data_IF_196111824728
#
_entry.id   IF_196111824728
#
_cell.length_a   1.000
_cell.length_b   1.000
_cell.length_c   1.000
_cell.angle_alpha   90.00
_cell.angle_beta   90.00
_cell.angle_gamma   90.00
#
_symmetry.space_group_name_H-M   'P 1'
#
loop_
_entity.id
_entity.type
_entity.pdbx_description
1 polymer ?
2 polymer ?
3 non-polymer ?
4 water ?
#
loop_
_entity_poly.entity_id
_entity_poly.type
_entity_poly.pdbx_seq_one_letter_code
_entity_poly.pdbx_strand_id
2 'polydeoxyribonucleotide' '(DA)(DA)(DA)(DC)(DA)(DT)(DG)(DT)(DT)(DT)(DG)(DC)(DA)(DA)(DA)(DC)(DA)(DT)(DG)(DT)(DT)(DT)' ?
#
# COMPACT_ATOMS: atom_id res chain seq x y z
N UNK A 6 8.33 13.92 -4.96
CA UNK A 6 7.76 12.79 -5.77
C UNK A 6 6.38 13.09 -6.38
N UNK A 7 6.34 13.34 -7.70
CA UNK A 7 5.15 13.66 -8.50
C UNK A 7 3.81 13.27 -7.90
N UNK A 8 2.83 14.20 -8.01
CA UNK A 8 1.49 14.03 -7.48
C UNK A 8 0.65 13.07 -8.29
N UNK A 9 -0.30 12.42 -7.63
CA UNK A 9 -1.14 11.48 -8.33
C UNK A 9 -2.61 11.67 -8.04
N UNK A 10 -3.01 12.86 -7.60
CA UNK A 10 -4.42 13.05 -7.31
C UNK A 10 -5.14 13.63 -8.48
N UNK A 11 -6.34 13.12 -8.74
CA UNK A 11 -7.13 13.61 -9.87
C UNK A 11 -7.44 15.10 -9.69
N UNK A 12 -7.20 15.88 -10.74
CA UNK A 12 -7.44 17.33 -10.70
C UNK A 12 -7.94 17.80 -12.06
N UNK A 13 -9.27 17.77 -12.28
CA UNK A 13 -10.02 18.16 -13.49
C UNK A 13 -9.56 19.47 -14.07
N UNK A 14 -9.31 20.43 -13.20
CA UNK A 14 -8.82 21.71 -13.67
C UNK A 14 -9.82 22.47 -14.48
N UNK A 15 -9.51 23.74 -14.75
CA UNK A 15 -10.34 24.66 -15.52
C UNK A 15 -10.91 24.11 -16.81
N UNK A 16 -10.29 23.11 -17.41
CA UNK A 16 -10.81 22.60 -18.66
C UNK A 16 -11.53 21.28 -18.54
N UNK A 17 -11.99 20.96 -17.34
CA UNK A 17 -12.66 19.70 -17.08
C UNK A 17 -11.95 18.52 -17.77
N UNK A 18 -10.64 18.41 -17.52
CA UNK A 18 -9.78 17.39 -18.10
C UNK A 18 -10.17 15.98 -17.68
N UNK A 19 -10.14 15.06 -18.64
CA UNK A 19 -10.53 13.70 -18.33
C UNK A 19 -9.94 12.62 -19.27
N UNK A 20 -9.62 11.45 -18.73
CA UNK A 20 -9.08 10.36 -19.55
C UNK A 20 -9.99 9.17 -19.38
N UNK A 21 -10.20 8.40 -20.45
CA UNK A 21 -11.07 7.25 -20.37
C UNK A 21 -10.67 6.24 -21.40
N UNK A 22 -11.18 5.03 -21.32
CA UNK A 22 -10.76 4.04 -22.30
C UNK A 22 -11.95 3.41 -22.96
N UNK A 23 -11.99 3.52 -24.28
CA UNK A 23 -13.07 2.93 -25.06
C UNK A 23 -12.50 1.95 -26.08
N UNK A 24 -13.03 0.74 -26.01
CA UNK A 24 -12.68 -0.45 -26.80
C UNK A 24 -12.74 -0.29 -28.35
N UNK A 25 -11.58 -0.42 -28.97
CA UNK A 25 -11.37 -0.21 -30.42
C UNK A 25 -12.08 -1.15 -31.41
N UNK A 26 -12.70 -2.21 -30.94
CA UNK A 26 -13.36 -3.14 -31.86
C UNK A 26 -14.73 -3.63 -31.38
N UNK A 27 -15.07 -4.86 -31.79
CA UNK A 27 -16.34 -5.52 -31.46
C UNK A 27 -16.25 -6.99 -31.82
N UNK A 29 -13.28 -9.89 -27.85
CA UNK A 29 -11.85 -10.09 -28.04
C UNK A 29 -11.09 -8.77 -28.20
N UNK A 30 -10.24 -8.65 -29.24
CA UNK A 30 -9.39 -7.48 -29.40
C UNK A 30 -8.57 -7.43 -28.11
N UNK A 31 -8.51 -8.60 -27.48
CA UNK A 31 -7.92 -8.85 -26.17
C UNK A 31 -6.52 -8.29 -25.88
N UNK A 32 -6.03 -7.42 -26.76
CA UNK A 32 -4.73 -6.81 -26.55
C UNK A 32 -4.68 -5.96 -25.26
N UNK A 33 -5.85 -5.53 -24.77
CA UNK A 33 -5.92 -4.76 -23.53
C UNK A 33 -7.34 -4.66 -23.00
N UNK A 34 -7.45 -4.13 -21.79
CA UNK A 34 -8.74 -4.05 -21.12
C UNK A 34 -8.66 -3.03 -19.98
N UNK A 35 -9.80 -2.51 -19.54
CA UNK A 35 -9.79 -1.50 -18.47
C UNK A 35 -10.83 -1.67 -17.36
N UNK A 36 -10.41 -1.58 -16.11
CA UNK A 36 -11.34 -1.71 -15.01
C UNK A 36 -11.61 -0.33 -14.50
N UNK A 37 -12.64 0.28 -15.05
CA UNK A 37 -13.04 1.62 -14.70
C UNK A 37 -13.23 1.60 -13.21
N UNK A 38 -13.88 0.53 -12.79
CA UNK A 38 -14.22 0.29 -11.41
C UNK A 38 -12.94 0.26 -10.55
N UNK A 39 -11.92 -0.44 -11.05
CA UNK A 39 -10.65 -0.58 -10.35
C UNK A 39 -9.60 0.52 -10.63
N UNK A 40 -9.86 1.32 -11.66
CA UNK A 40 -8.96 2.39 -12.13
C UNK A 40 -7.68 1.74 -12.63
N UNK A 41 -7.82 0.53 -13.14
CA UNK A 41 -6.69 -0.24 -13.61
C UNK A 41 -6.79 -0.57 -15.10
N UNK A 42 -5.67 -0.42 -15.80
CA UNK A 42 -5.59 -0.73 -17.21
C UNK A 42 -4.71 -1.96 -17.32
N UNK A 43 -5.24 -3.04 -17.87
CA UNK A 43 -4.46 -4.27 -18.05
C UNK A 43 -4.05 -4.38 -19.51
N UNK A 44 -2.75 -4.37 -19.83
CA UNK A 44 -2.40 -4.46 -21.25
C UNK A 44 -1.09 -5.18 -21.63
N UNK A 45 -1.06 -5.72 -22.87
CA UNK A 45 0.10 -6.49 -23.36
C UNK A 45 1.30 -5.63 -23.70
N UNK A 46 2.49 -6.17 -23.47
CA UNK A 46 3.67 -5.38 -23.78
C UNK A 46 3.85 -5.04 -25.26
N UNK A 47 4.35 -3.82 -25.48
CA UNK A 47 4.64 -3.21 -26.80
C UNK A 47 3.43 -3.07 -27.68
N UNK A 48 2.31 -3.65 -27.29
CA UNK A 48 1.11 -3.52 -28.11
C UNK A 48 0.58 -2.11 -27.84
N UNK A 49 -0.33 -1.69 -28.69
CA UNK A 49 -0.88 -0.37 -28.64
C UNK A 49 -2.13 -0.12 -27.79
N UNK A 50 -2.04 0.90 -26.96
CA UNK A 50 -3.15 1.27 -26.12
C UNK A 50 -3.72 2.66 -26.48
N UNK A 51 -4.98 2.69 -26.96
CA UNK A 51 -5.67 3.94 -27.33
C UNK A 51 -6.23 4.54 -26.03
N UNK A 52 -5.93 5.80 -25.78
CA UNK A 52 -6.40 6.43 -24.57
C UNK A 52 -7.14 7.72 -24.96
N UNK A 53 -8.39 7.86 -24.46
CA UNK A 53 -9.24 9.01 -24.79
C UNK A 53 -9.15 10.19 -23.86
N UNK A 54 -8.82 11.34 -24.45
CA UNK A 54 -8.71 12.59 -23.73
C UNK A 54 -9.93 13.47 -24.05
N UNK A 55 -10.48 14.08 -23.02
CA UNK A 55 -11.65 14.94 -23.16
C UNK A 55 -11.57 16.18 -22.29
N UNK A 56 -11.73 17.34 -22.91
CA UNK A 56 -11.74 18.60 -22.16
C UNK A 56 -13.16 19.15 -22.29
N UNK A 57 -13.42 20.29 -21.66
CA UNK A 57 -14.76 20.86 -21.74
C UNK A 57 -14.63 22.27 -22.30
N UNK A 58 -13.40 22.78 -22.27
CA UNK A 58 -13.11 24.11 -22.78
C UNK A 58 -11.70 24.02 -23.33
N UNK A 59 -11.51 24.57 -24.52
CA UNK A 59 -10.21 24.57 -25.19
C UNK A 59 -9.06 24.98 -24.28
N UNK A 60 -8.04 24.12 -24.15
CA UNK A 60 -6.90 24.45 -23.30
C UNK A 60 -6.00 25.50 -24.02
N UNK A 61 -5.12 26.19 -23.26
CA UNK A 61 -4.18 27.22 -23.71
C UNK A 61 -3.52 27.00 -25.06
N UNK A 62 -2.28 27.43 -25.21
CA UNK A 62 -1.65 27.32 -26.52
C UNK A 62 -0.80 26.12 -26.84
N UNK A 63 0.40 26.03 -26.26
CA UNK A 63 1.25 24.90 -26.55
C UNK A 63 0.84 23.68 -25.76
N UNK A 64 -0.24 23.83 -25.00
CA UNK A 64 -0.79 22.77 -24.17
C UNK A 64 -0.29 21.39 -24.58
N UNK A 65 0.17 20.63 -23.60
CA UNK A 65 0.67 19.31 -23.89
C UNK A 65 0.10 18.24 -22.99
N UNK A 66 0.22 16.98 -23.40
CA UNK A 66 -0.24 15.85 -22.60
C UNK A 66 0.92 14.96 -22.26
N UNK A 67 1.33 15.01 -20.99
CA UNK A 67 2.46 14.22 -20.53
C UNK A 67 2.01 12.98 -19.80
N UNK A 68 2.59 11.86 -20.17
CA UNK A 68 2.26 10.62 -19.53
C UNK A 68 3.51 10.19 -18.79
N UNK A 69 3.39 10.04 -17.47
CA UNK A 69 4.54 9.63 -16.71
C UNK A 69 4.23 8.43 -15.84
N UNK A 70 5.16 7.46 -15.78
CA UNK A 70 4.98 6.25 -14.98
C UNK A 70 5.62 6.46 -13.60
N UNK A 71 5.04 5.82 -12.59
CA UNK A 71 5.55 5.95 -11.24
C UNK A 71 5.02 4.78 -10.37
N UNK A 72 5.84 4.30 -9.44
CA UNK A 72 5.42 3.18 -8.62
C UNK A 72 4.28 3.56 -7.70
N UNK A 73 3.30 2.66 -7.60
CA UNK A 73 2.10 2.84 -6.77
C UNK A 73 2.43 2.89 -5.28
N UNK A 74 3.07 1.81 -4.81
CA UNK A 74 3.41 1.69 -3.41
C UNK A 74 4.43 2.67 -2.90
N UNK A 75 4.12 3.20 -1.72
CA UNK A 75 4.94 4.21 -1.05
C UNK A 75 6.41 3.86 -1.00
N UNK A 76 6.71 2.59 -0.72
CA UNK A 76 8.10 2.15 -0.60
C UNK A 76 8.98 2.42 -1.84
N UNK A 77 8.40 2.42 -3.03
CA UNK A 77 9.21 2.62 -4.22
C UNK A 77 9.05 3.92 -4.96
N UNK A 78 7.99 4.68 -4.66
CA UNK A 78 7.70 5.96 -5.33
C UNK A 78 8.92 6.77 -5.72
N UNK A 79 9.93 6.79 -4.86
CA UNK A 79 11.11 7.57 -5.18
C UNK A 79 11.97 6.98 -6.29
N UNK A 80 11.72 5.75 -6.68
CA UNK A 80 12.52 5.15 -7.74
C UNK A 80 11.93 5.38 -9.15
N UNK A 81 12.77 5.88 -10.05
CA UNK A 81 12.34 6.10 -11.43
C UNK A 81 11.82 4.77 -12.00
N UNK A 82 11.07 4.87 -13.08
CA UNK A 82 10.52 3.72 -13.78
C UNK A 82 11.10 3.67 -15.19
N UNK A 83 12.10 2.80 -15.38
CA UNK A 83 12.71 2.62 -16.69
C UNK A 83 12.52 1.16 -17.19
N UNK A 84 12.89 0.92 -18.43
CA UNK A 84 12.77 -0.41 -19.01
C UNK A 84 13.89 -1.28 -18.43
N UNK A 85 13.60 -2.54 -18.10
CA UNK A 85 14.63 -3.42 -17.56
C UNK A 85 15.80 -3.51 -18.52
N UNK A 86 17.01 -3.82 -18.00
CA UNK A 86 18.21 -3.92 -18.84
C UNK A 86 17.97 -4.76 -20.07
N UNK A 87 17.42 -5.97 -19.89
CA UNK A 87 17.14 -6.86 -21.03
C UNK A 87 16.51 -6.16 -22.23
N UNK A 88 15.34 -5.55 -22.04
CA UNK A 88 14.68 -4.84 -23.14
C UNK A 88 15.40 -3.57 -23.64
N UNK A 89 16.07 -2.86 -22.74
CA UNK A 89 16.80 -1.67 -23.16
C UNK A 89 17.95 -2.00 -24.13
N UNK A 90 18.13 -3.27 -24.47
CA UNK A 90 19.19 -3.64 -25.40
C UNK A 90 18.64 -4.57 -26.47
N UNK A 91 17.85 -5.55 -26.03
CA UNK A 91 17.24 -6.49 -26.95
C UNK A 91 17.04 -5.83 -28.30
N UNK A 92 17.54 -6.48 -29.33
CA UNK A 92 17.43 -5.98 -30.67
C UNK A 92 15.99 -5.56 -30.96
N UNK A 93 15.03 -6.43 -30.61
CA UNK A 93 13.61 -6.13 -30.87
C UNK A 93 12.99 -4.94 -30.11
N UNK A 94 12.04 -4.28 -30.76
CA UNK A 94 11.38 -3.11 -30.20
C UNK A 94 12.25 -1.88 -30.20
N UNK A 95 13.51 -2.03 -30.58
CA UNK A 95 14.38 -0.89 -30.60
C UNK A 95 14.99 -0.67 -31.94
N UNK A 96 15.06 -1.73 -32.73
CA UNK A 96 15.68 -1.61 -34.04
C UNK A 96 15.25 -0.47 -34.93
N UNK A 97 13.99 -0.37 -35.29
CA UNK A 97 13.66 0.74 -36.18
C UNK A 97 13.17 1.97 -35.44
N UNK A 98 13.25 1.86 -34.11
CA UNK A 98 12.78 2.87 -33.18
C UNK A 98 13.66 4.11 -33.02
N UNK A 99 12.98 5.21 -32.76
CA UNK A 99 13.66 6.47 -32.56
C UNK A 99 13.61 6.86 -31.08
N UNK A 100 12.70 6.24 -30.35
CA UNK A 100 12.51 6.50 -28.93
C UNK A 100 13.59 5.91 -28.01
N UNK A 101 13.93 6.63 -26.94
CA UNK A 101 14.94 6.23 -25.95
C UNK A 101 14.63 4.84 -25.45
N UNK A 102 15.50 3.87 -25.74
CA UNK A 102 15.31 2.48 -25.33
C UNK A 102 15.16 2.31 -23.83
N UNK A 103 15.45 3.34 -23.06
CA UNK A 103 15.30 3.23 -21.62
C UNK A 103 13.86 3.50 -21.18
N UNK A 104 13.17 4.37 -21.93
CA UNK A 104 11.81 4.80 -21.60
C UNK A 104 10.78 3.75 -21.64
N UNK A 105 9.97 3.70 -20.58
CA UNK A 105 8.93 2.70 -20.47
C UNK A 105 7.75 3.02 -21.37
N UNK A 106 7.23 4.24 -21.19
CA UNK A 106 6.10 4.73 -21.96
C UNK A 106 6.50 5.36 -23.29
N UNK A 107 5.81 4.93 -24.34
CA UNK A 107 6.03 5.40 -25.71
C UNK A 107 4.71 5.81 -26.32
N UNK A 108 4.75 6.73 -27.27
CA UNK A 108 3.53 7.11 -27.95
C UNK A 108 3.73 6.82 -29.46
N UNK A 109 2.79 6.08 -30.06
CA UNK A 109 2.91 5.76 -31.47
C UNK A 109 1.95 6.58 -32.30
N UNK A 110 2.35 6.89 -33.53
CA UNK A 110 1.52 7.66 -34.43
C UNK A 110 1.58 9.17 -34.26
N UNK A 111 2.72 9.70 -33.86
CA UNK A 111 2.83 11.15 -33.66
C UNK A 111 4.29 11.59 -33.70
N UNK A 112 4.70 12.14 -34.83
CA UNK A 112 6.07 12.63 -34.99
C UNK A 112 6.49 13.68 -33.95
N UNK A 113 5.54 14.55 -33.56
CA UNK A 113 5.80 15.61 -32.58
C UNK A 113 6.03 15.14 -31.17
N UNK A 114 5.73 13.87 -30.93
CA UNK A 114 5.91 13.26 -29.60
C UNK A 114 7.35 13.42 -29.20
N UNK A 115 7.59 14.00 -28.02
CA UNK A 115 8.96 14.19 -27.57
C UNK A 115 9.22 13.56 -26.18
N UNK A 116 10.25 12.71 -26.12
CA UNK A 116 10.63 12.01 -24.90
C UNK A 116 11.55 12.86 -24.04
N UNK A 117 11.31 12.82 -22.74
CA UNK A 117 12.08 13.65 -21.84
C UNK A 117 12.52 13.02 -20.51
N UNK A 118 13.76 13.34 -20.15
CA UNK A 118 14.40 12.89 -18.90
C UNK A 118 14.68 14.14 -18.07
N UNK A 119 14.11 14.21 -16.90
CA UNK A 119 14.31 15.37 -16.08
C UNK A 119 15.71 15.36 -15.52
N UNK A 120 16.50 16.40 -15.81
CA UNK A 120 17.89 16.54 -15.36
C UNK A 120 18.10 16.39 -13.87
N UNK A 121 17.17 16.89 -13.07
CA UNK A 121 17.28 16.80 -11.61
C UNK A 121 16.70 15.53 -11.03
N UNK A 122 15.42 15.27 -11.27
CA UNK A 122 14.79 14.04 -10.78
C UNK A 122 15.17 12.82 -11.59
N UNK A 123 15.56 13.03 -12.85
CA UNK A 123 15.95 11.94 -13.71
C UNK A 123 14.75 11.13 -14.17
N UNK A 124 13.56 11.67 -13.91
CA UNK A 124 12.31 11.01 -14.29
C UNK A 124 11.96 11.11 -15.77
N UNK A 125 11.69 9.95 -16.36
CA UNK A 125 11.37 9.86 -17.77
C UNK A 125 9.87 9.99 -17.99
N UNK A 126 9.53 10.66 -19.08
CA UNK A 126 8.12 10.91 -19.40
C UNK A 126 8.05 11.16 -20.86
N UNK A 127 6.85 11.25 -21.40
CA UNK A 127 6.71 11.53 -22.82
C UNK A 127 5.58 12.55 -23.05
N UNK A 128 5.81 13.53 -23.93
CA UNK A 128 4.82 14.58 -24.19
C UNK A 128 4.33 14.59 -25.61
N UNK A 129 3.10 15.03 -25.76
CA UNK A 129 2.52 15.12 -27.06
C UNK A 129 1.74 16.41 -27.05
N UNK A 130 1.91 17.24 -28.08
CA UNK A 130 1.18 18.50 -28.11
C UNK A 130 -0.33 18.20 -28.17
N UNK A 131 -1.13 18.95 -27.42
CA UNK A 131 -2.58 18.73 -27.39
C UNK A 131 -3.25 19.22 -28.65
N UNK A 132 -4.13 18.41 -29.21
CA UNK A 132 -4.84 18.87 -30.37
C UNK A 132 -6.26 18.46 -30.11
N UNK A 133 -7.22 19.35 -30.39
CA UNK A 133 -8.64 19.06 -30.17
C UNK A 133 -9.07 17.82 -30.96
N UNK A 134 -10.28 17.33 -30.67
CA UNK A 134 -10.79 16.14 -31.35
C UNK A 134 -10.99 16.39 -32.83
N UNK A 135 -11.33 15.33 -33.56
CA UNK A 135 -11.59 15.49 -34.98
C UNK A 135 -13.03 16.00 -34.97
N UNK A 136 -13.44 16.62 -36.07
CA UNK A 136 -14.80 17.14 -36.20
C UNK A 136 -15.82 16.03 -35.96
N UNK A 137 -16.84 16.32 -35.15
CA UNK A 137 -17.87 15.33 -34.89
C UNK A 137 -17.49 14.30 -33.83
N UNK A 138 -16.21 14.30 -33.44
CA UNK A 138 -15.67 13.38 -32.44
C UNK A 138 -15.60 14.11 -31.10
N UNK A 139 -15.79 13.40 -29.99
CA UNK A 139 -15.73 14.08 -28.69
C UNK A 139 -14.46 13.81 -27.92
N UNK A 140 -13.59 12.99 -28.49
CA UNK A 140 -12.33 12.63 -27.83
C UNK A 140 -11.04 12.85 -28.63
N UNK A 141 -9.99 13.27 -27.95
CA UNK A 141 -8.70 13.41 -28.62
C UNK A 141 -8.08 12.06 -28.26
N UNK A 142 -7.74 11.27 -29.27
CA UNK A 142 -7.15 9.98 -28.95
C UNK A 142 -5.63 9.99 -29.05
N UNK A 143 -4.97 9.41 -28.04
CA UNK A 143 -3.51 9.32 -28.00
C UNK A 143 -3.12 7.86 -27.89
N UNK A 144 -2.16 7.45 -28.71
CA UNK A 144 -1.71 6.05 -28.73
C UNK A 144 -0.48 5.76 -27.92
N UNK A 145 -0.67 5.10 -26.79
CA UNK A 145 0.46 4.77 -25.94
C UNK A 145 0.92 3.33 -26.12
N UNK A 146 2.22 3.09 -25.86
CA UNK A 146 2.83 1.76 -25.90
C UNK A 146 3.64 1.59 -24.61
N UNK A 147 3.44 0.47 -23.94
CA UNK A 147 4.16 0.24 -22.70
C UNK A 147 5.21 -0.82 -22.98
N UNK A 148 6.48 -0.45 -22.79
CA UNK A 148 7.60 -1.29 -23.24
C UNK A 148 8.25 -2.32 -22.32
N UNK A 149 7.62 -2.66 -21.22
CA UNK A 149 8.21 -3.65 -20.34
C UNK A 149 7.09 -4.32 -19.61
N UNK A 150 7.13 -5.63 -19.51
CA UNK A 150 6.11 -6.23 -18.65
C UNK A 150 6.21 -5.66 -17.26
N UNK A 151 5.12 -5.73 -16.51
CA UNK A 151 5.16 -5.18 -15.18
C UNK A 151 5.70 -6.27 -14.29
N UNK A 152 6.75 -6.92 -14.74
CA UNK A 152 7.34 -8.02 -13.98
C UNK A 152 8.73 -8.29 -14.50
N UNK A 153 9.20 -7.40 -15.35
CA UNK A 153 10.53 -7.56 -15.87
C UNK A 153 11.48 -7.49 -14.67
N UNK A 154 12.32 -8.51 -14.54
CA UNK A 154 13.29 -8.51 -13.47
C UNK A 154 14.32 -7.47 -13.85
N UNK A 155 14.79 -6.69 -12.88
CA UNK A 155 15.77 -5.68 -13.22
C UNK A 155 15.04 -4.42 -13.65
N UNK A 156 13.73 -4.46 -13.47
CA UNK A 156 12.90 -3.32 -13.82
C UNK A 156 11.82 -3.25 -12.79
N UNK A 157 10.58 -3.18 -13.20
CA UNK A 157 9.49 -3.09 -12.24
C UNK A 157 9.43 -4.30 -11.29
N UNK A 158 10.04 -5.43 -11.69
CA UNK A 158 10.03 -6.64 -10.87
C UNK A 158 8.69 -6.78 -10.15
N UNK A 159 7.63 -6.84 -10.95
CA UNK A 159 6.24 -6.93 -10.52
C UNK A 159 5.74 -5.96 -9.45
N UNK A 160 6.36 -4.78 -9.42
CA UNK A 160 5.95 -3.72 -8.51
C UNK A 160 4.87 -2.87 -9.20
N UNK A 161 3.66 -2.83 -8.65
CA UNK A 161 2.60 -2.03 -9.28
C UNK A 161 3.03 -0.60 -9.60
N UNK A 162 2.69 -0.17 -10.80
CA UNK A 162 3.03 1.18 -11.19
C UNK A 162 1.72 1.81 -11.62
N UNK A 163 1.73 3.11 -11.81
CA UNK A 163 0.53 3.73 -12.30
C UNK A 163 0.89 4.93 -13.14
N UNK A 164 0.12 5.13 -14.20
CA UNK A 164 0.37 6.20 -15.11
C UNK A 164 -0.28 7.51 -14.71
N UNK A 165 0.45 8.59 -14.93
CA UNK A 165 -0.02 9.89 -14.57
C UNK A 165 -0.06 10.73 -15.81
N UNK A 166 -1.21 10.72 -16.46
CA UNK A 166 -1.35 11.54 -17.64
C UNK A 166 -1.75 12.94 -17.14
N UNK A 167 -0.99 13.93 -17.56
CA UNK A 167 -1.20 15.29 -17.10
C UNK A 167 -1.26 16.28 -18.26
N UNK A 168 -2.25 17.15 -18.24
CA UNK A 168 -2.42 18.19 -19.25
C UNK A 168 -1.69 19.40 -18.73
N UNK A 169 -0.67 19.86 -19.44
CA UNK A 169 0.10 21.00 -18.95
C UNK A 169 0.23 22.14 -19.93
N UNK A 170 0.51 23.32 -19.37
CA UNK A 170 0.69 24.50 -20.19
C UNK A 170 2.02 24.32 -20.91
N UNK A 171 2.18 24.99 -22.05
CA UNK A 171 3.41 24.84 -22.84
C UNK A 171 4.67 25.11 -22.04
N UNK A 172 4.54 25.70 -20.86
CA UNK A 172 5.74 25.85 -20.12
C UNK A 172 5.66 25.13 -18.78
N UNK A 173 5.07 23.95 -18.83
CA UNK A 173 5.00 23.09 -17.66
C UNK A 173 4.11 23.29 -16.46
N UNK A 174 3.15 24.19 -16.56
CA UNK A 174 2.23 24.40 -15.46
C UNK A 174 1.09 23.39 -15.62
N UNK A 175 0.84 22.62 -14.57
CA UNK A 175 -0.20 21.60 -14.64
C UNK A 175 -1.65 22.15 -14.62
N UNK A 176 -2.36 21.91 -15.72
CA UNK A 176 -3.75 22.34 -15.89
C UNK A 176 -4.74 21.24 -15.57
N UNK A 177 -4.26 20.01 -15.51
CA UNK A 177 -5.15 18.92 -15.21
C UNK A 177 -4.34 17.65 -15.09
N UNK A 178 -4.85 16.70 -14.31
CA UNK A 178 -4.16 15.44 -14.07
C UNK A 178 -5.11 14.31 -13.73
N UNK A 179 -4.91 13.14 -14.32
CA UNK A 179 -5.72 11.95 -14.02
C UNK A 179 -4.76 10.75 -13.88
N UNK A 180 -5.08 9.80 -13.01
CA UNK A 180 -4.24 8.63 -12.84
C UNK A 180 -4.96 7.33 -12.93
N UNK A 181 -4.23 6.30 -13.33
CA UNK A 181 -4.80 4.97 -13.42
C UNK A 181 -3.66 3.97 -13.22
N UNK A 182 -3.95 2.85 -12.57
CA UNK A 182 -2.91 1.85 -12.35
C UNK A 182 -2.71 1.12 -13.62
N UNK A 183 -1.46 0.87 -13.97
CA UNK A 183 -1.15 0.17 -15.20
C UNK A 183 -0.48 -1.15 -14.85
N UNK A 184 -0.89 -2.24 -15.48
CA UNK A 184 -0.30 -3.53 -15.21
C UNK A 184 -0.10 -4.22 -16.54
N UNK A 185 1.07 -4.01 -17.13
CA UNK A 185 1.32 -4.61 -18.41
C UNK A 185 1.82 -6.04 -18.28
N UNK A 186 1.02 -6.94 -18.84
CA UNK A 186 1.27 -8.36 -18.80
C UNK A 186 1.10 -9.16 -20.13
N UNK A 187 0.80 -10.44 -19.96
CA UNK A 187 0.66 -11.34 -21.09
C UNK A 187 -0.78 -11.72 -21.31
N UNK A 188 -1.51 -11.91 -20.22
CA UNK A 188 -2.91 -12.27 -20.35
C UNK A 188 -3.81 -11.25 -19.68
N UNK A 189 -3.81 -10.00 -20.17
CA UNK A 189 -4.68 -9.01 -19.54
C UNK A 189 -6.07 -9.57 -19.21
N UNK A 190 -6.62 -10.37 -20.13
CA UNK A 190 -7.93 -10.95 -19.85
C UNK A 190 -7.89 -11.71 -18.53
N UNK A 191 -7.14 -12.80 -18.51
CA UNK A 191 -7.00 -13.63 -17.33
C UNK A 191 -6.73 -12.82 -16.07
N UNK A 192 -5.62 -12.09 -16.08
CA UNK A 192 -5.21 -11.29 -14.92
C UNK A 192 -6.32 -10.38 -14.41
N UNK A 193 -6.98 -9.65 -15.30
CA UNK A 193 -8.05 -8.76 -14.84
C UNK A 193 -9.12 -9.59 -14.14
N UNK A 194 -9.51 -10.68 -14.77
CA UNK A 194 -10.55 -11.56 -14.22
C UNK A 194 -10.17 -11.99 -12.81
N UNK A 195 -8.98 -12.59 -12.69
CA UNK A 195 -8.49 -13.08 -11.40
C UNK A 195 -8.42 -11.95 -10.39
N UNK A 196 -7.96 -10.80 -10.84
CA UNK A 196 -7.86 -9.62 -10.00
C UNK A 196 -9.26 -9.26 -9.48
N UNK A 197 -10.29 -9.49 -10.31
CA UNK A 197 -11.64 -9.16 -9.89
C UNK A 197 -12.28 -10.22 -8.99
N UNK A 198 -11.77 -11.46 -9.04
CA UNK A 198 -12.32 -12.50 -8.18
C UNK A 198 -11.65 -12.39 -6.81
N UNK A 199 -10.58 -11.62 -6.76
CA UNK A 199 -9.88 -11.42 -5.52
C UNK A 199 -10.73 -10.54 -4.61
N UNK B 11 -6.50 -9.03 34.82
CA UNK B 11 -7.74 -9.34 34.04
C UNK B 11 -9.00 -8.81 34.70
N UNK B 12 -9.79 -8.06 33.93
CA UNK B 12 -11.06 -7.48 34.38
C UNK B 12 -12.12 -7.59 33.27
N UNK B 13 -12.87 -8.71 33.26
CA UNK B 13 -13.92 -9.00 32.28
C UNK B 13 -14.85 -7.83 32.01
N UNK B 14 -15.24 -7.17 33.09
CA UNK B 14 -16.12 -6.01 32.99
C UNK B 14 -17.55 -6.33 32.61
N UNK B 15 -18.38 -5.30 32.52
CA UNK B 15 -19.80 -5.43 32.16
C UNK B 15 -20.13 -6.21 30.88
N UNK B 16 -19.20 -6.25 29.93
CA UNK B 16 -19.48 -6.93 28.69
C UNK B 16 -18.78 -8.28 28.61
N UNK B 17 -18.36 -8.78 29.77
CA UNK B 17 -17.63 -10.05 29.86
C UNK B 17 -16.64 -10.13 28.71
N UNK B 18 -15.73 -9.15 28.70
CA UNK B 18 -14.70 -9.00 27.67
C UNK B 18 -13.69 -10.14 27.70
N UNK B 19 -13.26 -10.58 26.54
CA UNK B 19 -12.32 -11.68 26.53
C UNK B 19 -11.52 -11.78 25.26
N UNK B 20 -10.26 -12.22 25.40
CA UNK B 20 -9.36 -12.40 24.28
C UNK B 20 -8.93 -13.87 24.18
N UNK B 21 -8.76 -14.35 22.95
CA UNK B 21 -8.39 -15.74 22.70
C UNK B 21 -7.81 -15.90 21.29
N UNK B 22 -7.10 -17.01 21.11
CA UNK B 22 -6.43 -17.38 19.84
C UNK B 22 -6.95 -18.75 19.33
N UNK B 23 -7.15 -18.89 18.01
CA UNK B 23 -7.64 -20.17 17.44
C UNK B 23 -6.59 -21.27 17.29
N UNK B 32 3.45 -19.28 11.59
CA UNK B 32 4.10 -17.95 11.81
C UNK B 32 3.84 -17.47 13.23
N UNK B 33 3.17 -18.28 14.02
CA UNK B 33 2.91 -17.93 15.41
C UNK B 33 2.17 -19.03 16.11
N UNK B 34 2.10 -18.95 17.43
CA UNK B 34 1.43 -19.96 18.24
C UNK B 34 1.13 -19.43 19.63
N UNK B 35 0.18 -20.07 20.32
CA UNK B 35 -0.23 -19.63 21.65
C UNK B 35 -0.40 -20.74 22.67
N UNK B 36 0.29 -20.59 23.80
CA UNK B 36 0.23 -21.55 24.90
C UNK B 36 -0.87 -21.08 25.81
N UNK B 37 -2.03 -21.66 25.63
CA UNK B 37 -3.21 -21.33 26.41
C UNK B 37 -2.83 -21.17 27.87
N UNK B 38 -2.33 -22.26 28.42
CA UNK B 38 -1.97 -22.32 29.83
C UNK B 38 -0.69 -21.61 30.22
N UNK B 39 -0.10 -20.90 29.29
CA UNK B 39 1.09 -20.18 29.67
C UNK B 39 0.79 -18.71 29.44
N UNK B 40 -0.38 -18.47 28.88
CA UNK B 40 -0.84 -17.12 28.62
C UNK B 40 0.32 -16.44 27.88
N UNK B 41 0.96 -17.17 26.98
CA UNK B 41 2.07 -16.62 26.23
C UNK B 41 1.87 -16.76 24.71
N UNK B 42 2.15 -15.70 24.00
CA UNK B 42 2.01 -15.69 22.55
C UNK B 42 3.41 -15.67 21.99
N UNK B 43 3.70 -16.65 21.14
CA UNK B 43 5.00 -16.76 20.49
C UNK B 43 4.75 -16.44 19.05
N UNK B 44 5.41 -15.41 18.52
CA UNK B 44 5.18 -15.13 17.12
C UNK B 44 6.37 -14.43 16.46
N UNK B 45 6.52 -14.64 15.16
CA UNK B 45 7.60 -14.03 14.44
C UNK B 45 7.34 -12.55 14.27
N UNK B 46 8.42 -11.79 14.09
CA UNK B 46 8.34 -10.34 13.91
C UNK B 46 7.64 -9.92 12.61
N UNK B 47 6.98 -8.76 12.66
CA UNK B 47 6.28 -8.18 11.52
C UNK B 47 5.36 -9.16 10.81
N UNK B 48 5.18 -10.35 11.35
CA UNK B 48 4.26 -11.30 10.74
C UNK B 48 2.91 -10.96 11.35
N UNK B 49 1.84 -11.43 10.73
CA UNK B 49 0.51 -11.11 11.22
C UNK B 49 -0.08 -12.00 12.30
N UNK B 50 -0.63 -11.36 13.33
CA UNK B 50 -1.25 -12.09 14.43
C UNK B 50 -2.72 -11.84 14.55
N UNK B 51 -3.53 -12.85 14.24
CA UNK B 51 -4.97 -12.70 14.35
C UNK B 51 -5.31 -12.86 15.82
N UNK B 52 -6.10 -11.92 16.37
CA UNK B 52 -6.48 -12.01 17.77
C UNK B 52 -8.01 -11.92 17.93
N UNK B 53 -8.57 -12.88 18.67
CA UNK B 53 -10.00 -12.97 18.87
C UNK B 53 -10.57 -12.24 20.06
N UNK B 54 -11.54 -11.37 19.77
CA UNK B 54 -12.24 -10.59 20.78
C UNK B 54 -13.68 -11.06 20.91
N UNK B 55 -14.13 -11.20 22.15
CA UNK B 55 -15.46 -11.68 22.41
C UNK B 55 -16.09 -10.98 23.59
N UNK B 56 -17.28 -10.43 23.38
CA UNK B 56 -18.05 -9.77 24.44
C UNK B 56 -19.31 -10.56 24.70
N UNK B 57 -20.02 -10.21 25.76
CA UNK B 57 -21.25 -10.90 26.11
C UNK B 57 -22.46 -10.06 25.86
N UNK B 58 -22.22 -8.76 25.85
CA UNK B 58 -23.29 -7.81 25.64
C UNK B 58 -22.66 -6.64 24.91
N UNK B 59 -23.34 -6.12 23.87
CA UNK B 59 -22.81 -4.97 23.10
C UNK B 59 -22.21 -3.86 23.98
N UNK B 60 -20.96 -3.48 23.69
CA UNK B 60 -20.29 -2.43 24.45
C UNK B 60 -20.88 -1.10 24.05
N UNK B 61 -20.46 0.00 24.69
CA UNK B 61 -21.04 1.27 24.30
C UNK B 61 -20.90 1.48 22.81
N UNK B 62 -20.95 2.74 22.41
CA UNK B 62 -20.91 3.10 21.01
C UNK B 62 -19.61 3.31 20.28
N UNK B 63 -18.75 4.18 20.80
CA UNK B 63 -17.48 4.44 20.14
C UNK B 63 -16.57 3.30 20.46
N UNK B 64 -16.77 2.72 21.64
CA UNK B 64 -15.99 1.60 22.16
C UNK B 64 -14.81 1.24 21.27
N UNK B 65 -13.62 1.23 21.88
CA UNK B 65 -12.42 0.92 21.15
C UNK B 65 -11.62 -0.21 21.78
N UNK B 66 -10.69 -0.76 21.00
CA UNK B 66 -9.83 -1.83 21.48
C UNK B 66 -8.39 -1.34 21.33
N UNK B 67 -7.78 -1.10 22.48
CA UNK B 67 -6.41 -0.59 22.58
C UNK B 67 -5.48 -1.72 22.95
N UNK B 68 -4.37 -1.78 22.22
CA UNK B 68 -3.36 -2.78 22.48
C UNK B 68 -2.09 -2.04 22.90
N UNK B 69 -1.64 -2.30 24.12
CA UNK B 69 -0.47 -1.64 24.65
C UNK B 69 0.56 -2.62 25.16
N UNK B 70 1.84 -2.38 24.82
CA UNK B 70 2.90 -3.27 25.26
C UNK B 70 3.49 -2.73 26.55
N UNK B 71 4.00 -3.64 27.37
CA UNK B 71 4.62 -3.22 28.61
C UNK B 71 5.50 -4.37 29.11
N UNK B 72 6.58 -4.02 29.80
CA UNK B 72 7.50 -5.03 30.35
C UNK B 72 6.88 -5.82 31.52
N UNK B 73 7.04 -7.14 31.48
CA UNK B 73 6.51 -8.06 32.49
C UNK B 73 7.20 -7.90 33.84
N UNK B 74 8.52 -7.81 33.81
CA UNK B 74 9.32 -7.67 35.02
C UNK B 74 9.18 -6.32 35.71
N UNK B 75 8.97 -6.39 37.02
CA UNK B 75 8.79 -5.23 37.89
C UNK B 75 9.95 -4.26 37.75
N UNK B 76 11.13 -4.80 37.53
CA UNK B 76 12.32 -3.99 37.34
C UNK B 76 12.08 -2.92 36.28
N UNK B 77 11.51 -3.34 35.15
CA UNK B 77 11.36 -2.48 33.95
C UNK B 77 9.96 -1.92 33.56
N UNK B 78 8.91 -2.31 34.26
CA UNK B 78 7.57 -1.77 33.99
C UNK B 78 7.46 -0.27 33.70
N UNK B 79 8.28 0.55 34.32
CA UNK B 79 8.23 2.01 34.11
C UNK B 79 8.78 2.50 32.76
N UNK B 80 9.56 1.67 32.08
CA UNK B 80 10.15 2.03 30.80
C UNK B 80 9.17 1.72 29.68
N UNK B 81 8.99 2.69 28.80
CA UNK B 81 8.11 2.55 27.65
C UNK B 81 8.66 1.46 26.74
N UNK B 82 7.81 0.92 25.87
CA UNK B 82 8.26 -0.13 24.97
C UNK B 82 8.19 0.38 23.54
N UNK B 83 9.36 0.60 22.93
CA UNK B 83 9.42 1.09 21.58
C UNK B 83 10.28 0.15 20.78
N UNK B 84 10.27 0.35 19.47
CA UNK B 84 11.07 -0.46 18.59
C UNK B 84 12.54 -0.04 18.80
N UNK B 85 13.44 -1.00 18.69
CA UNK B 85 14.87 -0.72 18.79
C UNK B 85 15.26 0.28 17.68
N UNK B 86 16.34 1.06 17.89
CA UNK B 86 16.80 2.03 16.90
C UNK B 86 16.97 1.47 15.50
N UNK B 87 17.60 0.30 15.37
CA UNK B 87 17.76 -0.25 14.03
C UNK B 87 16.45 -0.23 13.21
N UNK B 88 15.46 -0.99 13.67
CA UNK B 88 14.17 -1.05 13.00
C UNK B 88 13.47 0.29 12.89
N UNK B 89 13.54 1.08 13.95
CA UNK B 89 12.90 2.38 14.00
C UNK B 89 13.24 3.20 12.80
N UNK B 90 14.49 3.16 12.37
CA UNK B 90 14.87 3.92 11.18
C UNK B 90 15.64 3.03 10.24
N UNK B 91 14.87 2.23 9.53
CA UNK B 91 15.37 1.34 8.53
C UNK B 91 14.23 1.35 7.55
N UNK B 92 14.39 2.00 6.40
CA UNK B 92 13.34 2.08 5.38
C UNK B 92 12.44 0.88 5.54
N UNK B 93 13.03 -0.31 5.56
CA UNK B 93 12.30 -1.56 5.70
C UNK B 93 11.19 -1.55 6.78
N UNK B 94 9.95 -1.76 6.32
CA UNK B 94 8.77 -1.79 7.19
C UNK B 94 8.27 -0.40 7.52
N UNK B 95 9.09 0.61 7.30
CA UNK B 95 8.70 1.97 7.61
C UNK B 95 8.23 2.74 6.40
N UNK B 96 9.14 2.86 5.44
CA UNK B 96 8.91 3.56 4.20
C UNK B 96 7.44 3.97 3.96
N UNK B 97 6.63 3.04 3.45
CA UNK B 97 5.26 3.41 3.17
C UNK B 97 4.33 3.00 4.30
N UNK B 98 4.32 3.79 5.38
CA UNK B 98 3.51 3.40 6.52
C UNK B 98 2.70 4.43 7.26
N UNK B 99 1.48 4.00 7.59
CA UNK B 99 0.51 4.81 8.32
C UNK B 99 1.05 5.07 9.71
N UNK B 100 1.44 3.99 10.38
CA UNK B 100 1.96 4.05 11.75
C UNK B 100 3.37 4.61 11.94
N UNK B 101 3.65 5.13 13.15
CA UNK B 101 4.94 5.69 13.52
C UNK B 101 5.97 4.58 13.62
N UNK B 102 7.19 4.81 13.08
CA UNK B 102 8.29 3.83 13.11
C UNK B 102 8.78 3.39 14.50
N UNK B 103 8.46 4.19 15.52
CA UNK B 103 8.83 3.89 16.89
C UNK B 103 7.91 2.81 17.52
N UNK B 104 6.62 2.83 17.19
CA UNK B 104 5.64 1.89 17.74
C UNK B 104 5.89 0.43 17.50
N UNK B 105 5.87 -0.33 18.59
CA UNK B 105 6.09 -1.76 18.51
C UNK B 105 4.88 -2.43 17.92
N UNK B 106 3.72 -2.17 18.53
CA UNK B 106 2.50 -2.81 18.05
C UNK B 106 1.83 -2.05 16.91
N UNK B 107 1.45 -2.79 15.87
CA UNK B 107 0.75 -2.25 14.70
C UNK B 107 -0.45 -3.11 14.40
N UNK B 108 -1.46 -2.54 13.79
CA UNK B 108 -2.62 -3.33 13.43
C UNK B 108 -2.78 -3.23 11.92
N UNK B 109 -2.91 -4.38 11.26
CA UNK B 109 -3.07 -4.39 9.81
C UNK B 109 -4.46 -4.79 9.42
N UNK B 110 -4.96 -4.07 8.41
CA UNK B 110 -6.28 -4.31 7.89
C UNK B 110 -7.33 -3.39 8.45
N UNK B 111 -6.97 -2.13 8.70
CA UNK B 111 -7.94 -1.23 9.25
C UNK B 111 -7.53 0.21 9.15
N UNK B 112 -8.14 0.92 8.22
CA UNK B 112 -7.82 2.31 8.03
C UNK B 112 -8.15 3.16 9.25
N UNK B 113 -9.14 2.76 10.02
CA UNK B 113 -9.54 3.53 11.21
C UNK B 113 -8.54 3.45 12.36
N UNK B 114 -7.74 2.39 12.37
CA UNK B 114 -6.72 2.22 13.40
C UNK B 114 -5.92 3.50 13.59
N UNK B 115 -5.83 3.94 14.84
CA UNK B 115 -5.07 5.14 15.13
C UNK B 115 -4.01 4.86 16.20
N UNK B 116 -2.79 5.33 15.94
CA UNK B 116 -1.67 5.12 16.86
C UNK B 116 -1.57 6.35 17.75
N UNK B 117 -1.32 6.12 19.03
CA UNK B 117 -1.24 7.21 19.98
C UNK B 117 -0.05 7.18 20.96
N UNK B 118 0.51 8.36 21.21
CA UNK B 118 1.62 8.50 22.13
C UNK B 118 1.09 9.36 23.27
N UNK B 119 1.14 8.86 24.49
CA UNK B 119 0.63 9.62 25.63
C UNK B 119 1.57 10.77 25.91
N UNK B 120 1.07 12.00 25.84
CA UNK B 120 1.87 13.19 26.08
C UNK B 120 2.64 13.19 27.42
N UNK B 121 1.98 12.72 28.48
CA UNK B 121 2.60 12.68 29.79
C UNK B 121 3.46 11.41 30.00
N UNK B 122 2.84 10.23 30.00
CA UNK B 122 3.60 8.98 30.18
C UNK B 122 4.52 8.65 28.99
N UNK B 123 4.21 9.21 27.82
CA UNK B 123 5.00 8.93 26.63
C UNK B 123 4.74 7.52 26.09
N UNK B 124 3.77 6.83 26.68
CA UNK B 124 3.48 5.47 26.29
C UNK B 124 2.81 5.33 24.93
N UNK B 125 3.31 4.39 24.14
CA UNK B 125 2.76 4.14 22.80
C UNK B 125 1.72 3.04 22.84
N UNK B 126 0.71 3.17 22.00
CA UNK B 126 -0.39 2.22 21.95
C UNK B 126 -1.13 2.39 20.65
N UNK B 127 -1.99 1.44 20.34
CA UNK B 127 -2.77 1.52 19.11
C UNK B 127 -4.24 1.12 19.33
N UNK B 128 -5.15 1.99 18.90
CA UNK B 128 -6.57 1.74 19.05
C UNK B 128 -7.23 1.37 17.74
N UNK B 129 -8.32 0.63 17.87
CA UNK B 129 -9.11 0.22 16.74
C UNK B 129 -10.55 0.23 17.23
N UNK B 130 -11.44 0.95 16.51
CA UNK B 130 -12.87 1.04 16.86
C UNK B 130 -13.51 -0.35 16.91
N UNK B 131 -14.22 -0.64 18.01
CA UNK B 131 -14.84 -1.95 18.17
C UNK B 131 -15.98 -2.12 17.19
N UNK B 132 -16.15 -3.35 16.74
CA UNK B 132 -17.27 -3.62 15.88
C UNK B 132 -17.71 -5.04 16.14
N UNK B 133 -19.02 -5.24 16.22
CA UNK B 133 -19.54 -6.58 16.49
C UNK B 133 -18.94 -7.56 15.50
N UNK B 134 -19.08 -8.86 15.79
CA UNK B 134 -18.56 -9.84 14.84
C UNK B 134 -19.40 -9.83 13.55
N UNK B 135 -18.97 -10.65 12.60
CA UNK B 135 -19.68 -10.81 11.35
C UNK B 135 -20.87 -11.71 11.68
N UNK B 136 -21.92 -11.62 10.87
CA UNK B 136 -23.13 -12.43 11.07
C UNK B 136 -22.85 -13.95 11.14
N UNK B 137 -23.30 -14.59 12.21
CA UNK B 137 -23.08 -16.02 12.38
C UNK B 137 -21.81 -16.25 13.15
N UNK B 138 -20.82 -15.38 12.93
CA UNK B 138 -19.54 -15.48 13.62
C UNK B 138 -19.75 -15.35 15.13
N UNK B 139 -18.68 -15.53 15.89
CA UNK B 139 -18.73 -15.40 17.35
C UNK B 139 -17.47 -14.71 17.85
N UNK B 140 -16.85 -13.89 17.03
CA UNK B 140 -15.62 -13.24 17.44
C UNK B 140 -15.33 -12.01 16.66
N UNK B 141 -14.78 -11.02 17.35
CA UNK B 141 -14.36 -9.82 16.68
C UNK B 141 -12.89 -10.10 16.59
N UNK B 142 -12.40 -10.25 15.36
CA UNK B 142 -11.02 -10.58 15.11
C UNK B 142 -10.17 -9.37 14.71
N UNK B 143 -9.08 -9.17 15.44
CA UNK B 143 -8.20 -8.04 15.18
C UNK B 143 -6.87 -8.53 14.66
N UNK B 144 -6.28 -7.77 13.73
CA UNK B 144 -4.99 -8.15 13.17
C UNK B 144 -3.81 -7.34 13.67
N UNK B 145 -3.04 -7.95 14.59
CA UNK B 145 -1.87 -7.30 15.16
C UNK B 145 -0.50 -7.74 14.59
N UNK B 146 0.38 -6.77 14.42
CA UNK B 146 1.74 -6.98 13.93
C UNK B 146 2.71 -6.51 14.97
N UNK B 147 3.69 -7.34 15.31
CA UNK B 147 4.71 -6.90 16.27
C UNK B 147 6.01 -6.61 15.49
N UNK B 148 6.54 -5.39 15.64
CA UNK B 148 7.62 -4.89 14.78
C UNK B 148 9.04 -4.76 15.34
N UNK B 149 9.51 -5.77 16.07
CA UNK B 149 10.83 -5.76 16.68
C UNK B 149 10.87 -7.12 17.33
N UNK B 150 12.01 -7.81 17.36
CA UNK B 150 12.07 -9.11 18.01
C UNK B 150 12.09 -8.87 19.47
N UNK B 151 11.77 -9.91 20.24
CA UNK B 151 11.72 -9.76 21.68
C UNK B 151 13.11 -9.60 22.23
N UNK B 152 14.08 -9.43 21.34
CA UNK B 152 15.46 -9.41 21.76
C UNK B 152 16.31 -8.30 21.14
N UNK B 153 15.69 -7.42 20.38
CA UNK B 153 16.45 -6.34 19.76
C UNK B 153 17.29 -5.54 20.76
N UNK B 154 18.58 -5.53 20.50
CA UNK B 154 19.46 -4.77 21.32
C UNK B 154 19.01 -3.33 21.18
N UNK B 155 19.04 -2.56 22.26
CA UNK B 155 18.62 -1.18 22.15
C UNK B 155 17.11 -1.04 22.18
N UNK B 156 16.43 -2.16 22.39
CA UNK B 156 14.98 -2.18 22.48
C UNK B 156 14.60 -3.04 23.67
N UNK B 157 13.83 -4.09 23.43
CA UNK B 157 13.42 -5.01 24.50
C UNK B 157 14.60 -5.81 25.09
N UNK B 158 15.73 -5.87 24.37
CA UNK B 158 16.93 -6.57 24.83
C UNK B 158 16.49 -7.84 25.57
N UNK B 159 15.70 -8.66 24.88
CA UNK B 159 15.15 -9.91 25.40
C UNK B 159 14.44 -9.85 26.77
N UNK B 160 13.96 -8.66 27.13
CA UNK B 160 13.20 -8.45 28.38
C UNK B 160 11.74 -8.83 28.06
N UNK B 161 11.21 -9.88 28.71
CA UNK B 161 9.83 -10.30 28.46
C UNK B 161 8.86 -9.13 28.57
N UNK B 162 7.93 -9.07 27.64
CA UNK B 162 6.94 -8.00 27.64
C UNK B 162 5.61 -8.73 27.56
N UNK B 163 4.54 -8.04 27.89
CA UNK B 163 3.22 -8.63 27.74
C UNK B 163 2.27 -7.58 27.19
N UNK B 164 1.34 -8.03 26.35
CA UNK B 164 0.40 -7.13 25.72
C UNK B 164 -0.81 -6.90 26.60
N UNK B 165 -1.29 -5.66 26.63
CA UNK B 165 -2.47 -5.35 27.40
C UNK B 165 -3.53 -4.83 26.44
N UNK B 166 -4.44 -5.72 26.06
CA UNK B 166 -5.53 -5.33 25.18
C UNK B 166 -6.64 -4.95 26.15
N UNK B 167 -7.12 -3.73 25.94
CA UNK B 167 -8.14 -3.15 26.78
C UNK B 167 -9.33 -2.63 25.95
N UNK B 168 -10.55 -2.97 26.37
CA UNK B 168 -11.76 -2.48 25.72
C UNK B 168 -12.14 -1.20 26.45
N UNK B 169 -12.15 -0.08 25.75
CA UNK B 169 -12.45 1.16 26.44
C UNK B 169 -13.56 1.93 25.82
N UNK B 170 -14.08 2.83 26.63
CA UNK B 170 -15.15 3.70 26.20
C UNK B 170 -14.53 4.74 25.32
N UNK B 171 -15.29 5.21 24.35
CA UNK B 171 -14.83 6.23 23.43
C UNK B 171 -13.95 7.31 24.05
N UNK B 172 -14.24 7.66 25.31
CA UNK B 172 -13.47 8.70 25.99
C UNK B 172 -12.40 8.14 26.90
N UNK B 173 -12.00 6.91 26.65
CA UNK B 173 -10.94 6.34 27.46
C UNK B 173 -11.24 5.68 28.78
N UNK B 174 -12.52 5.47 29.09
CA UNK B 174 -12.86 4.76 30.32
C UNK B 174 -12.69 3.28 30.06
N UNK B 175 -12.12 2.57 31.00
CA UNK B 175 -11.92 1.16 30.75
C UNK B 175 -13.19 0.36 31.01
N UNK B 176 -13.48 -0.56 30.10
CA UNK B 176 -14.67 -1.40 30.22
C UNK B 176 -14.27 -2.84 30.46
N UNK B 177 -13.00 -3.13 30.20
CA UNK B 177 -12.51 -4.48 30.37
C UNK B 177 -11.03 -4.54 29.99
N UNK B 178 -10.32 -5.53 30.51
CA UNK B 178 -8.91 -5.67 30.19
C UNK B 178 -8.44 -7.11 30.29
N UNK B 179 -7.67 -7.54 29.30
CA UNK B 179 -7.13 -8.90 29.32
C UNK B 179 -5.66 -8.77 28.98
N UNK B 180 -4.84 -9.73 29.39
CA UNK B 180 -3.43 -9.66 29.05
C UNK B 180 -2.71 -11.00 28.98
N UNK B 181 -1.82 -11.06 28.00
CA UNK B 181 -1.02 -12.25 27.71
C UNK B 181 0.44 -11.83 27.47
N UNK B 182 1.39 -12.73 27.76
CA UNK B 182 2.80 -12.43 27.54
C UNK B 182 3.12 -12.64 26.07
N UNK B 183 3.81 -11.67 25.49
CA UNK B 183 4.19 -11.74 24.09
C UNK B 183 5.68 -11.96 24.00
N UNK B 184 6.09 -12.82 23.07
CA UNK B 184 7.50 -13.10 22.86
C UNK B 184 7.67 -13.28 21.36
N UNK B 185 7.95 -12.18 20.67
CA UNK B 185 8.13 -12.23 19.24
C UNK B 185 9.57 -12.57 18.93
N UNK B 186 9.74 -13.74 18.32
CA UNK B 186 11.07 -14.24 17.97
C UNK B 186 11.18 -14.75 16.51
N UNK B 187 12.03 -15.76 16.32
CA UNK B 187 12.28 -16.33 14.99
C UNK B 187 11.80 -17.76 14.82
N UNK B 188 11.74 -18.52 15.91
CA UNK B 188 11.27 -19.89 15.85
C UNK B 188 10.21 -20.08 16.95
N UNK B 189 9.06 -19.40 16.82
CA UNK B 189 8.02 -19.55 17.84
C UNK B 189 7.79 -21.02 18.18
N UNK B 190 7.84 -21.88 17.16
CA UNK B 190 7.64 -23.29 17.42
C UNK B 190 8.64 -23.74 18.47
N UNK B 191 9.91 -23.78 18.07
CA UNK B 191 11.01 -24.19 18.94
C UNK B 191 10.93 -23.59 20.33
N UNK B 192 10.96 -22.26 20.36
CA UNK B 192 10.94 -21.52 21.62
C UNK B 192 9.79 -21.95 22.52
N UNK B 193 8.60 -22.08 21.92
CA UNK B 193 7.42 -22.47 22.67
C UNK B 193 7.71 -23.83 23.27
N UNK B 194 8.05 -24.79 22.40
CA UNK B 194 8.31 -26.15 22.83
C UNK B 194 9.31 -26.21 23.97
N UNK B 195 10.48 -25.63 23.75
CA UNK B 195 11.53 -25.58 24.76
C UNK B 195 11.02 -24.92 26.03
N UNK B 196 10.25 -23.86 25.85
CA UNK B 196 9.68 -23.12 26.97
C UNK B 196 8.67 -24.01 27.70
N UNK B 197 8.25 -25.08 27.03
CA UNK B 197 7.32 -26.03 27.60
C UNK B 197 8.06 -27.15 28.33
N UNK B 198 9.36 -27.28 28.04
CA UNK B 198 10.23 -28.29 28.64
C UNK B 198 10.59 -27.95 30.10
N UNK B 199 10.68 -26.66 30.41
CA UNK B 199 11.01 -26.15 31.76
C UNK B 199 10.07 -26.66 32.88
N UNK B 200 9.16 -27.55 32.47
CA UNK B 200 8.16 -28.15 33.37
C UNK B 200 7.82 -29.57 32.94
X LIG D 1 11.65 -5.55 -19.64
X LIG E 1 14.29 -4.15 16.61
#
# INVERSE_FOLDING_TARGET
GSHMASPSNTDYPGPHSFDVSFQQSSTAKSATWTYSTELKKLYCQIAKTCPIQIKVMTPPPQGAVIRAMPVYKKAEHVTEVVKRCPNHELSREFNEGQIAPPSHLIRVEGNSHAQYVEDPITGRQSVLVPYEPPQVGTEFTTVLYNFMCNSSCVGGMNRRPILIIVTLETRDGQVLGRRCFEARICACPGRDRKADEDSIRKQ
GSHMASPSNTDYPGPHSFDVSFQQSSTAKSATWTYSTELKKLYCQIAKTCPIQIKVMTPPPQGAVIRAMPVYKKAEHVTEVVKRCPNHELSREFNEGQIAPPSHLIRVEGNSHAQYVEDPITGRQSVLVPYEPPQVGTEFTTVLYNFMCNSSCVGGMNRRPILIIVTLETRDGQVLGRRCFEARICACPGRDRKADEDSIRKQ
ZN ZN
ZN ZN
#
